data_IF_640092529721
#
_entry.id   IF_640092529721
#
_cell.length_a   1.000
_cell.length_b   1.000
_cell.length_c   1.000
_cell.angle_alpha   90.00
_cell.angle_beta   90.00
_cell.angle_gamma   90.00
#
_symmetry.space_group_name_H-M   'P 1'
#
loop_
_entity.id
_entity.type
_entity.pdbx_description
1 polymer ?
#
# COMPACT_ATOMS: atom_id res chain seq x y z
N UNK A 1 12.41 -9.34 -30.96
CA UNK A 1 13.17 -7.47 -30.14
C UNK A 1 11.55 -7.28 -28.91
N UNK A 2 12.01 -7.44 -27.79
CA UNK A 2 11.20 -6.59 -26.90
C UNK A 2 10.62 -5.22 -27.08
N UNK A 3 9.31 -5.04 -27.49
CA UNK A 3 8.73 -4.26 -27.28
C UNK A 3 9.26 -3.08 -26.36
N UNK A 4 8.83 -1.38 -26.40
CA UNK A 4 9.34 -0.27 -25.59
C UNK A 4 8.30 -0.53 -24.27
N UNK A 5 7.37 -1.64 -24.47
CA UNK A 5 7.05 -1.68 -22.89
C UNK A 5 7.56 -2.72 -21.91
N UNK A 6 7.88 -3.98 -22.68
CA UNK A 6 8.70 -4.95 -22.45
C UNK A 6 9.77 -4.84 -21.36
N UNK A 7 10.65 -3.81 -21.83
CA UNK A 7 11.34 -2.99 -22.09
C UNK A 7 11.28 -2.43 -20.37
N UNK A 8 10.11 -1.76 -20.82
CA UNK A 8 10.45 -0.35 -19.30
C UNK A 8 9.58 -1.46 -17.89
N UNK A 9 8.92 -2.77 -18.40
CA UNK A 9 9.12 -3.61 -17.60
C UNK A 9 9.66 -4.45 -17.12
N UNK A 10 10.64 -4.46 -17.64
CA UNK A 10 12.11 -4.91 -17.06
C UNK A 10 13.03 -4.11 -16.65
N UNK A 11 13.08 -2.81 -17.38
CA UNK A 11 13.46 -2.45 -16.26
C UNK A 11 13.04 -1.88 -14.66
N UNK A 12 11.58 -1.88 -14.74
CA UNK A 12 11.11 -1.52 -12.88
C UNK A 12 10.86 -2.93 -12.03
N UNK A 13 10.75 -4.02 -12.93
CA UNK A 13 11.51 -5.20 -12.16
C UNK A 13 12.44 -5.52 -11.64
N UNK A 14 13.78 -5.23 -12.82
CA UNK A 14 15.21 -5.49 -12.22
C UNK A 14 15.16 -4.24 -10.92
N UNK A 15 14.72 -2.99 -11.10
CA UNK A 15 14.68 -2.28 -9.96
C UNK A 15 14.14 -2.60 -8.60
N UNK A 16 13.55 -3.60 -8.54
CA UNK A 16 12.52 -3.98 -7.51
C UNK A 16 14.10 -5.62 -6.90
N UNK A 17 14.36 -5.46 -7.85
CA UNK A 17 15.62 -7.00 -7.88
C UNK A 17 17.00 -6.42 -7.04
N UNK A 18 17.09 -4.98 -7.25
CA UNK A 18 18.30 -4.63 -6.96
C UNK A 18 18.19 -3.66 -5.69
N UNK A 19 16.77 -3.57 -5.08
CA UNK A 19 16.51 -2.27 -4.39
C UNK A 19 15.93 -3.50 -2.48
N UNK A 20 15.72 -2.37 -2.44
CA UNK A 20 15.32 -2.63 -0.44
C UNK A 20 13.86 -3.56 -0.05
N UNK A 21 13.83 -4.89 -1.01
CA UNK A 21 12.50 -5.28 -1.09
C UNK A 21 13.11 -6.84 -0.13
N UNK A 22 12.01 -7.84 0.73
CA UNK A 22 12.23 -8.41 1.15
C UNK A 22 12.44 -10.03 0.16
N UNK A 23 12.84 -11.07 0.63
CA UNK A 23 14.06 -12.21 -0.19
C UNK A 23 12.65 -12.76 -0.64
N UNK A 24 11.20 -13.18 -0.47
CA UNK A 24 10.45 -13.63 -0.75
C UNK A 24 9.54 -12.76 -1.92
N UNK A 25 9.59 -11.55 -1.83
CA UNK A 25 9.29 -10.39 -3.26
C UNK A 25 10.33 -10.44 -3.83
N UNK A 26 11.58 -10.58 -4.45
CA UNK A 26 12.63 -10.69 -5.24
C UNK A 26 12.33 -12.16 -5.83
N UNK A 27 12.33 -13.35 -5.23
CA UNK A 27 12.43 -14.82 -5.41
C UNK A 27 11.05 -14.19 -6.23
N UNK A 28 9.83 -13.89 -6.47
CA UNK A 28 8.38 -13.86 -6.65
C UNK A 28 8.87 -12.83 -7.79
N UNK A 29 9.70 -11.81 -7.97
CA UNK A 29 10.03 -11.22 -8.83
C UNK A 29 10.80 -11.80 -10.23
N UNK A 30 11.60 -12.16 -9.49
CA UNK A 30 12.58 -13.49 -10.42
C UNK A 30 11.96 -14.24 -11.33
N UNK A 31 10.94 -14.90 -10.29
CA UNK A 31 10.14 -15.92 -11.42
C UNK A 31 9.47 -15.62 -12.52
N UNK A 32 8.82 -14.51 -12.18
CA UNK A 32 8.09 -13.82 -13.13
C UNK A 32 8.94 -13.58 -14.33
N UNK A 33 10.01 -12.85 -14.54
CA UNK A 33 10.79 -12.43 -15.04
C UNK A 33 11.21 -13.79 -16.43
N UNK A 34 11.62 -14.93 -15.44
CA UNK A 34 12.09 -16.30 -16.19
C UNK A 34 10.67 -17.01 -16.80
N UNK A 35 9.73 -17.05 -16.27
CA UNK A 35 8.36 -17.90 -16.52
C UNK A 35 6.96 -17.29 -16.85
N UNK A 36 6.72 -15.99 -16.31
CA UNK A 36 6.01 -15.95 -17.04
C UNK A 36 5.66 -14.37 -17.48
N UNK A 37 6.11 -13.80 -18.52
CA UNK A 37 6.20 -12.60 -19.14
C UNK A 37 5.08 -11.84 -18.89
N UNK A 38 4.07 -12.74 -19.27
CA UNK A 38 2.60 -11.79 -19.55
C UNK A 38 1.82 -11.23 -17.73
N UNK A 39 1.91 -12.22 -16.94
CA UNK A 39 1.82 -11.35 -15.42
C UNK A 39 2.83 -10.53 -14.92
N UNK A 40 3.94 -10.86 -15.08
CA UNK A 40 5.26 -9.50 -15.03
C UNK A 40 4.81 -8.16 -16.01
N UNK A 41 4.37 -8.15 -16.97
CA UNK A 41 3.91 -6.91 -17.80
C UNK A 41 2.86 -6.39 -17.05
N UNK A 42 1.78 -7.18 -16.52
CA UNK A 42 0.54 -6.72 -15.80
C UNK A 42 0.67 -5.92 -14.79
N UNK A 43 1.79 -7.14 -13.68
CA UNK A 43 2.16 -6.22 -12.43
C UNK A 43 3.43 -5.09 -12.43
N UNK A 44 4.04 -4.67 -13.68
CA UNK A 44 4.58 -3.27 -13.41
C UNK A 44 4.41 -2.07 -14.64
N UNK A 45 3.49 -2.71 -15.68
CA UNK A 45 3.21 -2.00 -16.60
C UNK A 45 3.10 0.04 -16.38
N UNK A 46 2.27 -0.23 -15.05
CA UNK A 46 1.81 0.90 -14.57
C UNK A 46 1.74 0.96 -13.02
N UNK A 47 1.51 2.03 -12.19
CA UNK A 47 1.48 2.00 -11.04
C UNK A 47 0.18 1.85 -10.78
N UNK A 48 -0.18 1.50 -9.32
CA UNK A 48 -1.54 0.88 -8.49
C UNK A 48 -2.64 2.69 -8.57
N UNK A 49 -3.19 2.78 -8.86
CA UNK A 49 -3.95 4.26 -8.73
C UNK A 49 -5.15 3.74 -7.84
N UNK A 50 -5.61 5.17 -7.16
CA UNK A 50 -6.91 5.60 -6.26
C UNK A 50 -8.07 5.52 -7.38
N UNK A 51 -8.89 4.71 -7.22
CA UNK A 51 -9.81 4.62 -7.72
C UNK A 51 -10.77 5.52 -6.96
N UNK A 52 -12.40 5.24 -7.55
CA UNK A 52 -13.56 5.76 -6.72
C UNK A 52 -13.82 5.87 -5.17
N UNK A 53 -13.82 4.76 -4.91
CA UNK A 53 -13.81 4.09 -3.55
C UNK A 53 -12.21 3.85 -2.83
N UNK A 54 -11.03 4.19 -3.29
CA UNK A 54 -10.18 4.19 -2.51
C UNK A 54 -9.05 3.02 -3.66
N UNK A 55 -7.89 3.01 -2.97
CA UNK A 55 -6.63 1.93 -3.59
C UNK A 55 -7.17 0.43 -4.08
N UNK A 56 -7.25 -0.22 -5.08
CA UNK A 56 -7.50 -1.18 -5.48
C UNK A 56 -6.59 -2.24 -6.38
N UNK A 57 -6.89 -3.26 -6.76
CA UNK A 57 -6.14 -4.00 -7.06
C UNK A 57 -5.64 -5.23 -6.49
N UNK A 58 -5.34 -6.40 -7.35
CA UNK A 58 -5.02 -7.77 -7.60
C UNK A 58 -3.55 -7.56 -6.03
N UNK A 59 -3.52 -8.80 -5.11
CA UNK A 59 -2.53 -9.13 -4.34
C UNK A 59 -1.20 -9.48 -5.06
N UNK A 60 -0.21 -9.10 -4.75
CA UNK A 60 1.05 -9.80 -5.57
C UNK A 60 2.07 -9.07 -5.68
N UNK A 61 3.15 -9.48 -6.19
CA UNK A 61 4.74 -8.25 -6.41
C UNK A 61 4.17 -7.51 -7.38
N UNK A 62 4.62 -6.31 -7.61
CA UNK A 62 4.48 -5.27 -8.93
C UNK A 62 4.09 -3.81 -8.11
N UNK A 63 4.06 -2.79 -8.96
CA UNK A 63 4.09 -1.68 -8.85
C UNK A 63 2.51 -1.53 -8.76
N UNK A 64 1.86 -2.12 -9.82
CA UNK A 64 0.78 -2.26 -10.20
C UNK A 64 -0.53 -3.41 -9.25
N UNK A 65 0.06 -3.93 -8.40
CA UNK A 65 -0.20 -5.04 -6.89
C UNK A 65 -0.46 -4.61 -6.02
N UNK A 66 -1.32 -4.85 -4.69
CA UNK A 66 -1.73 -4.81 -3.94
C UNK A 66 -0.80 -5.78 -3.09
N UNK A 67 0.47 -5.01 -2.27
CA UNK A 67 1.23 -5.43 -1.33
C UNK A 67 1.62 -4.44 -0.21
N UNK A 68 2.73 -4.81 0.61
CA UNK A 68 3.09 -3.90 1.37
C UNK A 68 3.67 -2.69 1.24
N UNK A 69 4.20 -2.64 -0.30
CA UNK A 69 5.32 -1.65 -0.79
C UNK A 69 4.29 -0.81 -1.30
N UNK A 70 3.45 -0.90 -1.91
CA UNK A 70 2.37 -0.29 -2.53
C UNK A 70 1.45 0.60 -1.84
N UNK A 71 0.84 -0.41 -0.70
CA UNK A 71 0.52 0.13 0.68
C UNK A 71 0.83 0.83 1.76
N UNK A 72 1.93 0.43 1.47
CA UNK A 72 2.93 1.58 2.35
C UNK A 72 3.07 2.97 1.60
N UNK A 73 3.45 3.09 0.19
CA UNK A 73 3.90 4.13 -0.58
C UNK A 73 2.60 5.10 -0.93
N UNK A 74 1.35 4.66 -0.68
CA UNK A 74 -0.15 5.31 -0.22
C UNK A 74 -0.02 5.74 1.01
N UNK A 75 0.46 4.62 1.82
CA UNK A 75 0.23 5.35 3.10
C UNK A 75 1.13 6.83 3.39
N UNK A 76 2.58 6.74 3.24
CA UNK A 76 3.19 8.00 2.93
C UNK A 76 2.64 8.74 2.56
N UNK A 77 1.96 8.85 1.28
CA UNK A 77 1.35 10.02 0.34
C UNK A 77 0.66 10.56 1.40
N UNK A 78 -0.83 10.09 2.02
CA UNK A 78 -1.76 10.18 3.20
C UNK A 78 -0.79 11.09 3.93
N UNK A 79 0.33 11.19 4.92
CA UNK A 79 1.08 11.32 6.01
C UNK A 79 1.67 12.46 5.23
N UNK A 80 1.81 12.81 4.47
CA UNK A 80 2.32 13.98 3.78
C UNK A 80 1.49 15.12 3.51
N UNK A 81 0.38 14.31 2.84
CA UNK A 81 -0.63 15.50 2.76
C UNK A 81 -1.45 16.20 4.10
N UNK A 82 -1.80 14.84 5.05
CA UNK A 82 -2.10 15.00 6.54
C UNK A 82 -1.05 16.36 7.17
N UNK A 83 0.51 15.97 7.22
CA UNK A 83 1.19 16.85 7.49
C UNK A 83 1.01 18.34 7.19
N UNK A 84 1.03 18.40 5.91
CA UNK A 84 1.12 19.98 4.75
C UNK A 84 -0.13 20.40 4.98
N UNK A 85 -1.22 19.97 5.31
CA UNK A 85 -2.72 20.49 5.41
C UNK A 85 -3.05 20.71 7.15
N UNK A 86 -2.65 20.28 8.01
CA UNK A 86 -2.79 20.18 9.12
C UNK A 86 -0.98 20.89 10.19
N UNK A 87 -0.41 21.22 9.55
CA UNK A 87 0.71 21.68 9.99
C UNK A 87 0.50 22.28 11.70
N UNK A 88 1.45 22.05 12.11
CA UNK A 88 1.43 22.26 13.97
C UNK A 88 0.37 21.70 14.99
N UNK A 89 -0.43 20.43 14.21
CA UNK A 89 -1.44 19.91 14.94
C UNK A 89 -0.82 18.48 14.99
N UNK A 90 -1.31 17.35 15.95
CA UNK A 90 -0.82 16.37 16.61
C UNK A 90 -2.30 15.77 15.76
N UNK A 91 -1.09 14.93 14.54
CA UNK A 91 -2.40 14.15 13.47
C UNK A 91 -2.94 13.14 14.03
N UNK A 92 -4.06 12.58 14.18
CA UNK A 92 -4.66 11.28 14.32
C UNK A 92 -5.83 10.72 13.51
N UNK A 93 -4.90 9.43 13.73
CA UNK A 93 -5.70 8.71 12.37
C UNK A 93 -6.67 7.21 12.90
N UNK A 94 -7.55 6.90 12.34
CA UNK A 94 -8.17 5.70 13.03
C UNK A 94 -8.05 4.65 11.94
N UNK A 95 -7.98 3.52 11.88
CA UNK A 95 -7.96 1.75 11.13
C UNK A 95 -8.74 1.28 11.45
N UNK A 96 -9.33 0.55 10.24
CA UNK A 96 -10.36 -0.37 10.36
C UNK A 96 -9.23 -1.52 9.78
N UNK A 97 -10.35 -2.69 10.10
CA UNK A 97 -10.52 -3.72 9.14
C UNK A 97 -11.09 -4.75 8.72
N UNK A 98 -11.32 -5.30 8.13
CA UNK A 98 -12.42 -6.57 7.51
C UNK A 98 -12.06 -8.03 7.74
N UNK A 99 -12.53 -9.04 7.30
CA UNK A 99 -12.61 -10.50 7.43
C UNK A 99 -11.70 -10.97 5.89
N UNK A 100 -11.21 -10.03 5.10
CA UNK A 100 -10.31 -10.90 3.72
C UNK A 100 -9.02 -11.03 4.23
N UNK A 101 -8.58 -11.84 3.64
CA UNK A 101 -7.37 -11.85 3.45
C UNK A 101 -6.39 -10.81 3.77
N UNK A 102 -4.92 -11.06 4.51
CA UNK A 102 -4.00 -10.07 4.78
C UNK A 102 -4.91 -8.63 5.19
N UNK A 103 -5.91 -8.94 5.53
CA UNK A 103 -6.75 -7.25 5.71
C UNK A 103 -6.06 -6.52 6.99
N UNK A 104 -6.00 -7.85 7.95
CA UNK A 104 -5.27 -7.27 9.52
C UNK A 104 -3.74 -6.97 9.59
N UNK A 105 -2.87 -7.68 8.58
CA UNK A 105 -1.27 -7.28 8.00
C UNK A 105 -1.49 -5.70 7.92
N UNK A 106 -2.30 -5.92 6.84
CA UNK A 106 -1.92 -4.17 6.08
C UNK A 106 -2.57 -3.37 6.90
N UNK A 107 -3.20 -3.28 7.73
CA UNK A 107 -3.65 -2.71 8.67
C UNK A 107 -2.91 -2.10 10.31
N UNK A 108 -1.75 -3.52 10.11
CA UNK A 108 -0.85 -3.73 11.06
C UNK A 108 0.16 -2.24 10.40
N UNK A 109 0.83 -2.75 8.77
CA UNK A 109 1.60 -1.97 8.40
C UNK A 109 1.47 -0.53 8.42
N UNK A 110 0.09 -0.20 8.19
CA UNK A 110 -0.58 0.90 7.51
C UNK A 110 -0.02 2.31 9.10
N UNK A 111 -0.66 1.65 10.22
CA UNK A 111 -0.27 1.48 11.38
C UNK A 111 1.01 2.22 11.87
N UNK A 112 1.86 1.36 11.27
CA UNK A 112 3.51 1.40 11.71
C UNK A 112 3.20 2.65 10.99
N UNK A 113 3.55 2.79 9.52
CA UNK A 113 3.92 4.19 8.54
C UNK A 113 3.48 5.06 9.36
N UNK A 114 1.93 5.20 9.94
CA UNK A 114 1.41 6.47 10.60
C UNK A 114 2.25 6.94 11.98
N UNK A 115 2.41 5.66 12.56
CA UNK A 115 3.19 6.02 13.92
C UNK A 115 4.49 6.48 13.76
N UNK A 116 5.47 5.76 12.59
CA UNK A 116 6.62 6.67 12.29
C UNK A 116 6.38 7.65 11.60
N UNK A 117 5.42 8.40 11.12
CA UNK A 117 5.60 9.84 10.93
C UNK A 117 5.11 10.64 12.10
N UNK A 118 5.03 10.06 13.51
CA UNK A 118 4.59 10.78 14.58
C UNK A 118 3.07 10.72 14.89
N UNK A 119 2.47 10.53 14.42
CA UNK A 119 0.73 10.47 14.24
C UNK A 119 0.34 9.57 15.53
N UNK A 120 -0.98 10.11 16.11
CA UNK A 120 -1.62 9.27 17.06
C UNK A 120 -2.58 8.42 16.40
N UNK A 121 -2.21 7.18 16.15
CA UNK A 121 -2.86 5.67 15.70
C UNK A 121 -4.02 5.44 17.02
N UNK A 122 -5.15 5.06 15.99
CA UNK A 122 -5.99 4.32 16.84
C UNK A 122 -6.36 3.17 15.55
N UNK A 123 -6.08 2.24 15.95
CA UNK A 123 -6.71 0.22 15.63
C UNK A 123 -6.86 -0.58 15.65
N UNK A 124 -8.13 -0.61 15.90
CA UNK A 124 -9.44 -1.30 16.17
C UNK A 124 -8.74 -3.11 16.46
N UNK A 125 -9.02 -3.73 17.55
CA UNK A 125 -7.97 -4.65 17.80
C UNK A 125 -9.35 -5.93 17.25
N UNK A 126 -10.66 -5.58 16.71
CA UNK A 126 -11.18 -6.32 15.95
C UNK A 126 -11.79 -6.07 14.62
N UNK A 127 -12.59 -7.14 13.79
CA UNK A 127 -13.66 -6.71 12.81
C UNK A 127 -14.67 -5.31 13.36
N UNK A 128 -14.78 -4.33 12.65
CA UNK A 128 -15.60 -3.46 12.61
C UNK A 128 -15.95 -3.02 11.50
N UNK A 129 -17.19 -2.96 11.48
CA UNK A 129 -17.67 -2.73 10.28
C UNK A 129 -17.94 -0.85 9.77
N UNK A 130 -17.92 -0.76 8.87
CA UNK A 130 -17.41 1.04 7.90
C UNK A 130 -17.88 2.21 8.52
N UNK A 131 -19.27 1.95 9.39
CA UNK A 131 -20.08 2.91 9.76
C UNK A 131 -19.05 2.98 11.18
N UNK A 132 -19.23 2.57 11.89
CA UNK A 132 -18.01 2.26 13.04
C UNK A 132 -17.04 2.90 12.65
N UNK A 133 -16.43 2.93 12.30
CA UNK A 133 -14.58 3.61 11.82
C UNK A 133 -15.21 5.21 11.60
N UNK A 134 -16.08 5.59 10.51
CA UNK A 134 -16.61 7.08 10.51
C UNK A 134 -17.48 7.61 11.83
N UNK A 135 -17.83 6.91 12.65
CA UNK A 135 -18.15 7.11 14.24
C UNK A 135 -16.58 7.60 14.90
N UNK A 136 -16.10 6.91 14.69
CA UNK A 136 -14.59 6.86 15.58
C UNK A 136 -13.86 8.12 15.39
N UNK A 137 -13.71 7.96 14.11
CA UNK A 137 -13.37 9.43 13.43
C UNK A 137 -13.88 10.52 13.92
N UNK A 138 -15.13 10.85 14.16
CA UNK A 138 -15.47 11.66 14.97
C UNK A 138 -15.17 12.24 16.03
N UNK A 139 -15.64 10.93 16.43
CA UNK A 139 -15.94 10.78 18.42
C UNK A 139 -14.11 11.01 18.94
N UNK A 140 -12.89 10.64 18.58
CA UNK A 140 -11.70 10.13 18.68
C UNK A 140 -11.23 11.76 18.17
N UNK A 141 -11.79 12.39 17.29
CA UNK A 141 -11.08 13.64 16.52
C UNK A 141 -10.12 13.26 15.32
N UNK A 142 -10.01 12.29 14.55
CA UNK A 142 -9.33 11.93 14.05
C UNK A 142 -9.56 12.86 12.70
N UNK A 143 -8.15 13.41 12.31
CA UNK A 143 -8.06 13.69 10.49
C UNK A 143 -8.29 13.05 9.50
N UNK A 144 -8.22 11.82 9.78
CA UNK A 144 -8.51 10.46 8.72
C UNK A 144 -8.95 9.33 9.51
#
# INVERSE_FOLDING_TARGET
MANELEQLVLKKAQAWLDGHYDEATKKQVKYLIDNDMKELTESFYKDLEFGTGGLRGIMGVGTNRMNVYTVGAATQGLSNYLKKNFAGEQIRVAIGHDSRNNSRMFAEHVADIFASNGFTVFLFDTLRPTPELSFAIRELKCHS
#
